data_IF_998838937698
#
_entry.id   IF_998838937698
#
_cell.length_a   1.000
_cell.length_b   1.000
_cell.length_c   1.000
_cell.angle_alpha   90.00
_cell.angle_beta   90.00
_cell.angle_gamma   90.00
#
_symmetry.space_group_name_H-M   'P 1'
#
loop_
_entity.id
_entity.type
_entity.pdbx_description
1 polymer ?
#
# COMPACT_ATOMS: atom_id res chain seq x y z
N UNK A 1 -13.39 -14.65 -21.99
CA UNK A 1 -14.08 -15.24 -20.83
C UNK A 1 -13.60 -13.85 -19.47
N UNK A 2 -14.37 -12.92 -19.19
CA UNK A 2 -14.35 -12.14 -18.29
C UNK A 2 -14.81 -12.67 -16.38
N UNK A 3 -13.38 -12.88 -15.81
CA UNK A 3 -13.51 -13.62 -14.88
C UNK A 3 -14.95 -13.63 -13.95
N UNK A 4 -15.19 -14.52 -12.86
CA UNK A 4 -16.07 -14.47 -12.17
C UNK A 4 -15.76 -13.21 -10.53
N UNK A 5 -16.59 -12.45 -10.16
CA UNK A 5 -15.79 -11.04 -9.67
C UNK A 5 -15.44 -11.82 -8.52
N UNK A 6 -15.36 -12.66 -7.78
CA UNK A 6 -15.02 -13.25 -6.80
C UNK A 6 -13.18 -14.17 -7.38
N UNK A 7 -13.24 -14.59 -8.33
CA UNK A 7 -12.09 -14.52 -9.29
C UNK A 7 -11.17 -13.53 -9.68
N UNK A 8 -11.78 -12.49 -9.72
CA UNK A 8 -10.84 -11.05 -9.84
C UNK A 8 -10.63 -10.09 -8.65
N UNK A 9 -11.72 -10.41 -7.31
CA UNK A 9 -11.19 -10.57 -6.08
C UNK A 9 -9.75 -11.12 -5.37
N UNK A 10 -9.97 -12.42 -5.57
CA UNK A 10 -8.33 -13.20 -5.21
C UNK A 10 -7.29 -12.52 -5.65
N UNK A 11 -7.32 -13.00 -7.66
CA UNK A 11 -6.45 -12.57 -8.45
C UNK A 11 -5.49 -11.20 -7.76
N UNK A 12 -6.46 -10.09 -7.48
CA UNK A 12 -6.07 -8.98 -7.39
C UNK A 12 -5.21 -9.45 -5.84
N UNK A 13 -5.59 -9.72 -4.62
CA UNK A 13 -4.90 -10.08 -3.41
C UNK A 13 -3.77 -10.80 -3.74
N UNK A 14 -4.00 -11.75 -4.61
CA UNK A 14 -2.34 -12.71 -5.13
C UNK A 14 -1.15 -11.68 -5.93
N UNK A 15 -2.19 -10.61 -6.64
CA UNK A 15 -0.99 -9.71 -7.65
C UNK A 15 -0.19 -9.00 -6.79
N UNK A 16 -1.32 -8.42 -5.86
CA UNK A 16 -1.29 -7.58 -4.57
C UNK A 16 -0.23 -8.06 -3.57
N UNK A 17 -0.20 -8.96 -2.93
CA UNK A 17 0.48 -9.80 -2.07
C UNK A 17 2.07 -10.39 -2.70
N UNK A 18 1.71 -10.93 -3.56
CA UNK A 18 3.05 -10.97 -4.22
C UNK A 18 4.08 -10.18 -4.48
N UNK A 19 3.66 -9.24 -4.70
CA UNK A 19 4.48 -7.63 -4.93
C UNK A 19 5.05 -7.17 -3.92
N UNK A 20 3.87 -6.79 -2.85
CA UNK A 20 4.50 -6.57 -1.92
C UNK A 20 5.52 -7.36 -1.10
N UNK A 21 5.78 -8.76 -0.88
CA UNK A 21 6.73 -9.67 -0.37
C UNK A 21 8.13 -9.80 -1.12
N UNK A 22 7.65 -9.14 -2.91
CA UNK A 22 8.97 -9.42 -3.38
C UNK A 22 9.69 -8.01 -3.01
N UNK A 23 9.10 -6.53 -3.32
CA UNK A 23 9.16 -5.42 -3.28
C UNK A 23 10.20 -5.18 -1.61
N UNK A 24 9.25 -5.81 -0.46
CA UNK A 24 9.86 -6.03 0.99
C UNK A 24 11.51 -6.47 0.52
N UNK A 25 11.65 -7.80 0.08
CA UNK A 25 12.76 -8.81 -0.48
C UNK A 25 13.70 -7.77 -0.94
N UNK A 26 13.44 -7.20 -1.48
CA UNK A 26 14.22 -6.52 -2.91
C UNK A 26 14.38 -5.29 -1.83
N UNK A 27 13.95 -4.63 -1.23
CA UNK A 27 13.93 -3.49 -0.27
C UNK A 27 14.89 -3.75 0.76
N UNK A 28 14.78 -4.67 1.55
CA UNK A 28 15.89 -5.41 2.75
C UNK A 28 17.10 -5.70 1.82
N UNK A 29 17.54 -5.92 0.43
CA UNK A 29 18.59 -6.22 0.02
C UNK A 29 19.26 -4.59 -0.35
N UNK A 30 18.10 -3.66 -0.74
CA UNK A 30 19.05 -2.36 -1.56
C UNK A 30 18.04 -1.50 -0.71
N UNK A 31 18.21 -1.02 0.16
CA UNK A 31 17.53 0.14 1.00
C UNK A 31 17.35 1.01 -0.02
N UNK A 32 16.38 1.56 -0.29
CA UNK A 32 16.06 3.34 -0.89
C UNK A 32 15.92 4.41 -0.25
N UNK A 33 16.39 4.46 0.42
CA UNK A 33 16.16 6.12 1.81
C UNK A 33 15.41 6.96 1.73
N UNK A 34 14.89 7.38 0.59
CA UNK A 34 13.91 8.22 -0.13
C UNK A 34 12.51 7.94 0.05
N UNK A 35 11.84 7.94 1.57
CA UNK A 35 11.00 7.51 1.87
C UNK A 35 9.44 8.64 1.12
N UNK A 36 9.40 9.66 1.29
CA UNK A 36 8.54 10.73 0.88
C UNK A 36 8.47 10.48 -0.29
N UNK A 37 9.21 9.53 -1.37
CA UNK A 37 8.80 9.33 -2.61
C UNK A 37 8.18 8.04 -2.69
N UNK A 38 8.44 7.35 -2.03
CA UNK A 38 7.10 5.77 -1.88
C UNK A 38 6.02 6.30 -1.29
N UNK A 39 6.13 7.64 -0.23
CA UNK A 39 4.38 8.22 0.19
C UNK A 39 3.98 8.66 -1.39
N UNK A 40 4.28 10.00 -2.19
CA UNK A 40 4.23 10.77 -2.40
C UNK A 40 3.29 9.40 -3.91
N UNK A 41 4.14 8.67 -4.51
CA UNK A 41 3.68 7.82 -5.27
C UNK A 41 2.43 7.05 -4.89
N UNK A 42 2.68 6.71 -3.47
CA UNK A 42 1.13 5.83 -3.10
C UNK A 42 -0.08 6.72 -3.04
N UNK A 43 0.07 7.94 -2.36
CA UNK A 43 -1.03 8.70 -2.61
C UNK A 43 -1.51 8.88 -4.36
N UNK A 44 -0.60 9.20 -5.27
CA UNK A 44 -1.08 9.44 -6.31
C UNK A 44 -1.96 8.05 -6.99
N UNK A 45 -1.22 6.98 -6.92
CA UNK A 45 -1.75 5.30 -7.19
C UNK A 45 -3.25 5.60 -6.29
N UNK A 46 -3.20 6.00 -5.18
CA UNK A 46 -4.64 5.84 -4.10
C UNK A 46 -5.69 6.83 -5.09
N UNK A 47 -5.32 8.17 -5.47
CA UNK A 47 -6.02 8.79 -6.21
C UNK A 47 -6.54 8.26 -7.75
N UNK A 48 -5.95 7.82 -8.39
CA UNK A 48 -6.40 6.98 -9.58
C UNK A 48 -7.13 5.92 -9.41
N UNK A 49 -6.48 5.35 -8.43
CA UNK A 49 -7.62 3.87 -7.92
C UNK A 49 -9.12 4.56 -7.39
N UNK A 50 -9.40 5.72 -6.45
CA UNK A 50 -10.65 6.39 -6.29
C UNK A 50 -11.36 6.69 -7.80
N UNK A 51 -10.56 7.64 -8.30
CA UNK A 51 -11.20 7.94 -9.16
C UNK A 51 -11.66 6.76 -10.50
N UNK A 52 -10.93 6.01 -10.57
CA UNK A 52 -11.29 4.78 -11.25
C UNK A 52 -12.17 3.87 -10.48
N UNK A 53 -12.98 4.04 -9.77
CA UNK A 53 -13.97 4.29 -8.91
C UNK A 53 -15.62 4.64 -9.64
N UNK A 54 -15.54 5.71 -9.92
CA UNK A 54 -16.50 6.93 -10.15
C UNK A 54 -16.53 7.06 -11.94
N UNK A 55 -15.30 7.11 -12.60
CA UNK A 55 -15.05 6.78 -13.43
C UNK A 55 -14.14 5.67 -14.27
N UNK A 56 -14.87 4.73 -15.11
CA UNK A 56 -13.68 3.41 -14.95
C UNK A 56 -13.29 3.54 -15.98
N UNK A 57 -11.73 4.30 -16.83
CA UNK A 57 -10.61 4.35 -17.56
C UNK A 57 -9.76 3.10 -17.71
N UNK A 58 -9.48 2.11 -16.54
CA UNK A 58 -8.62 0.85 -16.66
C UNK A 58 -9.28 -0.75 -16.85
N UNK A 59 -10.18 -0.51 -18.19
CA UNK A 59 -11.03 -1.57 -18.51
C UNK A 59 -10.67 -2.77 -18.72
N UNK A 60 -9.20 -3.06 -19.05
CA UNK A 60 -8.74 -4.20 -19.47
C UNK A 60 -8.01 -4.92 -18.02
N UNK A 61 -8.78 -6.25 -17.33
CA UNK A 61 -8.36 -7.32 -16.23
C UNK A 61 -6.86 -6.79 -15.95
N UNK A 62 -6.50 -7.33 -17.33
CA UNK A 62 -4.29 -7.70 -16.93
C UNK A 62 -3.82 -6.32 -16.30
N UNK A 63 -4.57 -5.26 -17.16
CA UNK A 63 -3.64 -4.39 -16.46
C UNK A 63 -4.46 -3.23 -15.19
N UNK A 64 -5.68 -4.16 -14.72
CA UNK A 64 -5.77 -3.71 -13.06
C UNK A 64 -5.20 -4.99 -12.54
N UNK A 65 -4.85 -5.82 -12.88
CA UNK A 65 -3.77 -6.78 -12.01
C UNK A 65 -2.54 -5.88 -11.76
N UNK A 66 -1.88 -5.61 -13.46
CA UNK A 66 -0.69 -5.01 -13.21
C UNK A 66 -0.50 -3.53 -12.23
N UNK A 67 -1.88 -3.02 -11.99
CA UNK A 67 -1.97 -1.52 -11.06
C UNK A 67 -2.00 -2.44 -9.63
N UNK A 68 -2.48 -3.65 -9.34
CA UNK A 68 -2.87 -3.83 -8.17
C UNK A 68 -1.58 -4.39 -7.48
N UNK A 69 -0.47 -5.21 -8.60
CA UNK A 69 1.00 -5.14 -8.32
C UNK A 69 1.97 -4.21 -8.21
N UNK A 70 1.68 -3.25 -8.63
CA UNK A 70 2.25 -2.26 -8.35
C UNK A 70 2.05 -1.30 -6.96
N UNK A 71 1.02 -1.26 -6.70
CA UNK A 71 0.16 -1.05 -5.54
C UNK A 71 0.84 -1.82 -4.13
N UNK A 72 0.82 -3.10 -4.25
CA UNK A 72 1.27 -4.66 -3.47
C UNK A 72 2.62 -3.89 -3.56
N UNK A 73 3.91 -3.56 -4.77
CA UNK A 73 5.42 -3.61 -4.47
C UNK A 73 5.72 -2.09 -3.73
N UNK A 74 4.79 -1.05 -3.62
CA UNK A 74 4.99 0.24 -3.18
C UNK A 74 5.33 -0.14 -1.39
N UNK A 75 3.77 -0.51 -1.59
CA UNK A 75 3.53 -1.11 0.19
C UNK A 75 4.66 -1.55 0.83
N UNK A 76 5.20 -2.95 0.39
CA UNK A 76 5.62 -3.68 0.82
C UNK A 76 7.00 -2.88 0.82
N UNK A 77 7.77 -2.07 0.04
CA UNK A 77 8.92 -1.76 -0.43
C UNK A 77 9.07 -0.20 0.67
N UNK A 78 7.64 0.20 0.89
CA UNK A 78 7.83 1.42 1.63
C UNK A 78 8.08 1.00 3.22
N UNK A 79 7.22 0.22 3.83
CA UNK A 79 7.09 -0.14 4.87
C UNK A 79 8.53 -0.82 4.84
N UNK A 80 9.17 -1.69 4.76
CA UNK A 80 10.37 -2.02 4.75
C UNK A 80 11.92 -1.15 5.04
N UNK A 81 12.05 -0.21 3.83
CA UNK A 81 12.61 0.99 3.70
C UNK A 81 12.38 1.79 4.84
N UNK A 82 11.09 1.71 5.53
CA UNK A 82 10.56 2.84 6.76
C UNK A 82 11.46 2.34 7.80
N UNK A 83 11.24 1.16 8.19
CA UNK A 83 12.02 0.43 9.23
C UNK A 83 13.19 0.65 9.07
N UNK A 84 13.90 0.17 7.62
CA UNK A 84 15.50 0.47 7.84
C UNK A 84 15.87 1.75 8.16
N UNK A 85 15.37 2.72 7.69
CA UNK A 85 15.26 4.27 7.96
C UNK A 85 15.36 4.55 9.29
N UNK A 86 14.33 3.93 9.95
CA UNK A 86 14.37 4.64 11.54
C UNK A 86 15.41 3.61 12.59
N UNK A 87 15.88 2.19 11.69
CA UNK A 87 17.09 1.62 12.63
C UNK A 87 18.29 2.74 12.01
N UNK A 88 18.70 2.96 10.78
CA UNK A 88 20.01 3.39 10.83
C UNK A 88 19.99 4.92 11.27
N UNK A 89 18.74 5.77 11.29
CA UNK A 89 18.85 7.07 12.55
C UNK A 89 18.93 7.18 13.61
N UNK A 90 18.86 6.09 14.25
CA UNK A 90 18.80 5.52 15.54
C UNK A 90 20.41 5.30 15.86
N UNK A 91 20.46 4.56 14.93
CA UNK A 91 22.20 3.66 14.97
C UNK A 91 23.40 4.97 14.61
N UNK A 92 22.48 6.13 13.40
CA UNK A 92 23.66 6.52 13.83
C UNK A 92 23.63 7.94 14.74
N UNK A 93 23.11 7.92 15.48
CA UNK A 93 22.92 9.22 16.43
C UNK A 93 23.35 8.43 17.69
N UNK A 94 23.87 6.93 17.66
CA UNK A 94 24.45 6.45 18.56
C UNK A 94 23.70 5.95 19.94
N UNK A 95 22.15 5.91 19.41
CA UNK A 95 21.78 5.66 20.43
C UNK A 95 21.64 4.05 21.00
N UNK A 96 21.37 3.93 22.34
CA UNK A 96 21.59 2.31 22.78
C UNK A 96 20.49 1.35 21.94
N UNK A 97 20.92 0.16 22.03
CA UNK A 97 20.04 -0.75 21.09
C UNK A 97 18.29 -0.84 21.92
N UNK A 98 18.03 -0.83 23.13
CA UNK A 98 17.00 -0.75 23.68
C UNK A 98 15.99 0.75 23.18
N UNK A 99 16.69 1.74 23.00
CA UNK A 99 15.64 2.57 22.64
C UNK A 99 15.99 2.79 20.76
N UNK A 100 16.35 2.04 20.70
CA UNK A 100 15.96 1.27 18.71
C UNK A 100 14.88 0.60 19.20
N UNK A 101 15.06 -0.16 19.69
CA UNK A 101 14.12 -1.44 19.83
C UNK A 101 12.70 -0.91 19.86
N UNK A 102 12.69 0.03 21.14
CA UNK A 102 11.66 0.91 21.31
C UNK A 102 10.75 1.57 20.21
N UNK A 103 11.93 2.46 19.48
CA UNK A 103 11.38 3.23 18.36
C UNK A 103 11.19 2.18 17.37
N UNK A 104 11.44 1.20 17.22
CA UNK A 104 10.64 0.27 16.04
C UNK A 104 9.66 -0.30 16.73
N UNK A 105 9.24 -0.16 17.67
CA UNK A 105 7.82 -1.01 18.08
C UNK A 105 7.07 0.61 17.82
N UNK A 106 7.32 1.63 17.94
CA UNK A 106 6.08 2.74 17.68
C UNK A 106 6.20 3.00 16.69
N UNK A 107 7.35 2.40 15.25
CA UNK A 107 6.76 2.70 13.90
C UNK A 107 5.38 1.25 13.52
N UNK A 108 5.71 -0.06 14.50
CA UNK A 108 4.68 -0.51 14.32
C UNK A 108 3.34 0.19 14.91
N UNK A 109 3.50 0.65 15.85
CA UNK A 109 1.39 1.45 15.84
C UNK A 109 1.68 1.98 15.07
N UNK A 110 2.54 3.35 14.46
CA UNK A 110 2.11 4.11 13.69
C UNK A 110 1.47 3.28 11.95
N UNK A 111 1.85 1.65 12.13
CA UNK A 111 1.44 0.79 10.81
C UNK A 111 0.06 0.58 11.25
N UNK A 112 -0.58 0.68 12.39
CA UNK A 112 -1.91 -0.04 13.30
C UNK A 112 -2.70 1.42 12.97
N UNK A 113 -1.78 2.35 13.24
CA UNK A 113 -2.85 3.43 12.85
C UNK A 113 -3.40 4.01 11.90
N UNK A 114 -2.46 3.50 10.59
CA UNK A 114 -2.55 3.96 9.42
C UNK A 114 -3.70 3.09 8.94
N UNK A 115 -3.50 1.58 9.48
CA UNK A 115 -4.33 0.29 8.80
C UNK A 115 -5.73 1.01 9.23
N UNK A 116 -6.38 1.60 10.63
CA UNK A 116 -7.39 2.02 11.30
C UNK A 116 -7.63 2.80 10.24
N UNK A 117 -7.20 4.05 10.05
CA UNK A 117 -7.52 5.05 9.14
C UNK A 117 -7.67 4.82 8.02
N UNK A 118 -7.00 4.28 7.28
CA UNK A 118 -6.92 3.43 6.01
C UNK A 118 -8.18 2.35 5.73
N UNK A 119 -8.69 1.66 6.48
CA UNK A 119 -9.69 0.97 6.39
C UNK A 119 -11.23 1.77 6.46
N UNK A 120 -11.17 2.89 7.53
CA UNK A 120 -12.44 3.97 7.76
C UNK A 120 -12.42 4.61 6.57
N UNK A 121 -11.61 4.90 5.90
CA UNK A 121 -11.19 5.82 4.28
C UNK A 121 -12.06 4.52 3.55
N UNK A 122 -11.40 3.22 3.57
CA UNK A 122 -12.13 2.72 2.67
C UNK A 122 -13.48 2.43 2.55
N UNK A 123 -13.97 2.41 3.64
CA UNK A 123 -15.17 1.89 4.09
C UNK A 123 -16.33 3.23 3.70
N UNK A 124 -15.22 4.60 3.68
CA UNK A 124 -15.97 5.54 3.25
C UNK A 124 -16.54 5.58 1.85
N UNK A 125 -15.18 5.48 1.37
CA UNK A 125 -15.24 5.91 -0.15
C UNK A 125 -16.03 4.14 -0.86
N UNK A 126 -15.97 2.91 -0.47
CA UNK A 126 -16.93 2.10 -0.97
C UNK A 126 -18.75 2.42 -0.31
N UNK A 127 -18.82 3.19 0.32
CA UNK A 127 -20.00 3.61 0.53
C UNK A 127 -20.59 5.66 -0.27
N UNK A 128 -19.96 5.54 -0.93
CA UNK A 128 -19.63 6.85 -1.92
C UNK A 128 -19.75 6.34 -2.81
N UNK A 129 -19.13 5.13 -3.73
CA UNK A 129 -19.10 4.52 -5.17
C UNK A 129 -20.32 3.83 -5.25
N UNK A 130 -21.12 3.24 -4.00
CA UNK A 130 -22.41 2.33 -3.80
C UNK A 130 -23.26 3.24 -4.10
N UNK A 131 -23.55 4.64 -2.99
CA UNK A 131 -24.50 5.56 -3.66
C UNK A 131 -24.49 6.18 -4.89
N UNK A 132 -23.29 6.34 -5.53
CA UNK A 132 -23.24 6.69 -6.29
C UNK A 132 -24.03 5.90 -8.10
N UNK A 133 -23.52 4.95 -7.68
CA UNK A 133 -23.86 3.39 -9.12
C UNK A 133 -25.29 3.44 -8.54
N UNK A 134 -25.61 3.48 -7.72
CA UNK A 134 -27.36 3.48 -7.09
C UNK A 134 -27.97 4.63 -8.05
N UNK A 135 -27.04 5.60 -7.80
CA UNK A 135 -27.79 7.00 -7.98
C UNK A 135 -28.09 6.74 -9.91
N UNK A 136 -27.16 6.17 -10.56
CA UNK A 136 -26.81 5.83 -12.02
C UNK A 136 -28.06 5.01 -12.57
N UNK A 137 -28.67 4.08 -11.83
CA UNK A 137 -29.15 2.74 -12.28
C UNK A 137 -31.05 3.47 -12.36
#
# INVERSE_FOLDING_TARGET
>A
MVPEDDMIYELSFLAYGAAQFLFSLVSSLWPLPRIWLWAIVQTVLVIIGVVQLFDPFLSYFPVWIAFMFVIGGIVGGSVTNTNHKIADDFKRKGEPDDVRSFAMSYGALGNFGGDAIGGAFGIMVQRLALEHLQARA
#
